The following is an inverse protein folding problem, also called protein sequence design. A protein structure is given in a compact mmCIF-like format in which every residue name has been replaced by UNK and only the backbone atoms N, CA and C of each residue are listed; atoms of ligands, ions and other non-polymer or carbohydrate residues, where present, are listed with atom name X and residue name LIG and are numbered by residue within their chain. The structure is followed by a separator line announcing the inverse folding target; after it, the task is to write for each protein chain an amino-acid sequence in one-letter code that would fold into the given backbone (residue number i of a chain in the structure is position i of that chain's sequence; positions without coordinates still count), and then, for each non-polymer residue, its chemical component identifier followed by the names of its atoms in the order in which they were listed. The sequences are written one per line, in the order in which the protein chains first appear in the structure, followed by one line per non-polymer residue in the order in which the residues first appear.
data_IF_031582342141
#
_entry.id   IF_031582342141
#
_cell.length_a   1.000
_cell.length_b   1.000
_cell.length_c   1.000
_cell.angle_alpha   90.00
_cell.angle_beta   90.00
_cell.angle_gamma   90.00
#
_symmetry.space_group_name_H-M   'P 1'
#
loop_
_entity.id
_entity.type
_entity.pdbx_description
1 polymer ?
#
# COMPACT_ATOMS: atom_id res chain seq x y z
N UNK A 1 16.70 16.13 -12.81
CA UNK A 1 15.02 15.29 -13.18
C UNK A 1 14.02 16.67 -13.22
N UNK A 2 13.44 16.60 -14.31
CA UNK A 2 11.97 17.63 -14.67
C UNK A 2 10.96 17.30 -14.04
N UNK A 3 10.26 18.47 -13.20
CA UNK A 3 8.71 17.97 -13.06
C UNK A 3 7.74 19.00 -13.55
N UNK A 4 6.56 18.39 -12.81
CA UNK A 4 5.54 19.49 -13.62
C UNK A 4 5.87 20.98 -13.30
N UNK A 5 5.66 22.10 -14.19
CA UNK A 5 5.78 23.04 -13.58
C UNK A 5 7.37 24.01 -14.03
N UNK A 6 8.21 22.94 -14.19
CA UNK A 6 9.80 22.79 -14.70
C UNK A 6 9.57 24.01 -16.06
N UNK A 7 10.76 24.72 -16.54
CA UNK A 7 10.60 25.38 -17.88
C UNK A 7 11.69 24.52 -18.20
N UNK A 8 11.99 24.29 -19.54
CA UNK A 8 12.91 23.65 -20.61
C UNK A 8 12.83 24.89 -21.58
N UNK A 9 13.90 25.54 -22.02
CA UNK A 9 14.50 26.36 -22.91
C UNK A 9 14.87 25.54 -24.27
N UNK A 10 15.00 25.44 -25.42
CA UNK A 10 15.54 24.98 -26.39
C UNK A 10 15.86 26.34 -27.01
N UNK A 11 17.23 26.07 -27.45
CA UNK A 11 17.96 26.95 -28.59
C UNK A 11 18.56 26.41 -29.55
N UNK A 12 17.95 26.63 -30.70
CA UNK A 12 18.54 26.53 -32.09
C UNK A 12 19.63 26.68 -32.50
N UNK A 13 20.66 26.05 -32.71
CA UNK A 13 22.05 26.93 -32.94
C UNK A 13 21.71 26.38 -34.73
N UNK A 14 21.95 26.85 -35.46
CA UNK A 14 22.37 27.15 -36.87
C UNK A 14 23.40 27.88 -37.47
N UNK A 15 24.03 27.55 -38.72
CA UNK A 15 25.12 27.94 -39.26
C UNK A 15 24.99 29.24 -39.96
N UNK A 16 25.97 30.49 -39.87
CA UNK A 16 25.16 31.80 -40.64
C UNK A 16 25.31 31.49 -42.06
N UNK A 17 25.93 30.64 -42.49
CA UNK A 17 26.26 29.99 -44.25
C UNK A 17 25.09 29.71 -44.56
N UNK A 18 23.92 28.90 -43.69
CA UNK A 18 22.41 28.91 -44.17
C UNK A 18 21.47 29.75 -43.84
N UNK A 19 21.73 31.01 -43.21
CA UNK A 19 21.03 32.47 -43.32
C UNK A 19 21.44 33.02 -44.39
N UNK A 20 23.10 33.31 -44.63
CA UNK A 20 23.05 33.70 -46.17
C UNK A 20 22.66 33.53 -47.26
N UNK A 21 22.35 31.97 -46.90
CA UNK A 21 22.07 31.49 -48.92
C UNK A 21 20.83 31.32 -49.57
N UNK A 22 20.08 30.72 -47.76
CA UNK A 22 18.42 30.48 -48.13
C UNK A 22 17.72 32.32 -47.71
N UNK A 23 18.44 33.00 -46.77
CA UNK A 23 17.61 34.67 -46.90
C UNK A 23 16.66 34.37 -45.96
N UNK A 24 16.58 33.30 -44.92
CA UNK A 24 16.18 32.90 -43.83
C UNK A 24 16.63 33.51 -42.42
N UNK A 25 15.86 34.52 -42.08
CA UNK A 25 16.24 34.81 -40.84
C UNK A 25 15.30 34.21 -39.52
N UNK A 26 15.85 33.43 -38.78
CA UNK A 26 14.73 32.68 -37.30
C UNK A 26 14.36 34.52 -36.93
N UNK A 27 12.96 34.35 -36.54
CA UNK A 27 12.77 35.55 -36.24
C UNK A 27 12.69 35.30 -34.17
N UNK A 28 13.20 34.20 -33.57
CA UNK A 28 13.95 33.44 -32.38
C UNK A 28 14.61 32.68 -32.75
N UNK A 29 15.47 32.38 -32.02
CA UNK A 29 16.32 31.08 -31.81
C UNK A 29 16.36 30.28 -30.52
N UNK A 30 15.32 30.55 -29.44
CA UNK A 30 14.87 30.35 -28.53
C UNK A 30 13.62 30.10 -28.20
N UNK A 31 13.24 28.88 -27.70
CA UNK A 31 11.83 28.63 -27.13
C UNK A 31 11.88 28.10 -25.97
N UNK A 32 10.94 28.25 -25.29
CA UNK A 32 10.53 27.91 -24.12
C UNK A 32 9.35 27.00 -23.97
N UNK A 33 9.90 25.79 -22.87
CA UNK A 33 8.15 25.10 -22.64
C UNK A 33 8.16 24.93 -21.64
N UNK A 34 6.80 24.78 -21.15
CA UNK A 34 6.55 24.25 -19.41
C UNK A 34 6.39 22.65 -19.60
N UNK A 35 6.94 22.25 -18.35
CA UNK A 35 6.91 21.15 -18.44
C UNK A 35 5.58 20.64 -17.65
N UNK A 36 4.57 19.64 -18.68
CA UNK A 36 3.31 19.53 -18.09
C UNK A 36 2.94 18.04 -18.22
N UNK A 37 2.05 17.18 -17.65
CA UNK A 37 2.08 15.64 -18.09
C UNK A 37 2.83 14.50 -17.54
N UNK A 38 3.79 14.95 -16.32
CA UNK A 38 4.28 13.69 -16.09
C UNK A 38 3.44 13.66 -14.61
N UNK A 39 3.79 12.05 -14.27
CA UNK A 39 2.90 11.35 -13.39
C UNK A 39 4.27 11.83 -12.45
N UNK A 40 3.18 12.01 -11.18
CA UNK A 40 3.84 12.66 -9.92
C UNK A 40 4.05 11.24 -8.59
N UNK A 41 5.04 11.20 -7.93
CA UNK A 41 5.37 9.95 -7.36
C UNK A 41 4.28 10.13 -5.50
N UNK A 42 3.87 9.72 -5.18
CA UNK A 42 3.31 9.53 -3.66
C UNK A 42 4.33 9.90 -2.93
N UNK A 43 4.51 11.37 -1.54
CA UNK A 43 5.65 11.56 -0.94
C UNK A 43 5.13 11.53 -0.18
N UNK A 44 3.83 11.87 -0.06
CA UNK A 44 3.55 11.83 1.61
C UNK A 44 1.70 11.34 1.79
N UNK A 45 0.99 11.09 2.93
CA UNK A 45 -0.22 10.61 2.64
C UNK A 45 -1.10 11.96 3.39
N UNK A 46 -0.74 13.14 3.59
CA UNK A 46 -1.15 14.57 3.20
C UNK A 46 -1.45 14.67 1.87
N UNK A 47 -2.94 15.08 2.25
CA UNK A 47 -3.99 16.01 0.73
C UNK A 47 -4.29 14.59 0.01
N UNK A 48 -3.91 13.86 0.17
CA UNK A 48 -4.61 12.42 -0.64
C UNK A 48 -6.18 12.53 -1.04
N UNK A 49 -6.84 12.70 -1.80
CA UNK A 49 -8.05 12.29 -2.02
C UNK A 49 -8.88 11.60 -1.37
N UNK A 50 -10.01 11.78 -0.75
CA UNK A 50 -11.09 10.69 -0.33
C UNK A 50 -10.90 9.49 -1.12
N UNK A 51 -10.58 7.90 -0.70
CA UNK A 51 -10.50 6.99 -1.31
C UNK A 51 -9.48 6.37 -2.22
N UNK A 52 -8.25 7.43 -2.55
CA UNK A 52 -7.06 7.58 -3.04
C UNK A 52 -5.89 6.28 -3.13
N UNK A 53 -6.65 5.40 -1.79
CA UNK A 53 -5.58 4.36 -1.49
C UNK A 53 -6.78 2.66 -1.58
N UNK A 54 -8.14 3.18 -2.18
CA UNK A 54 -8.99 1.90 -1.93
C UNK A 54 -8.75 0.63 -2.66
N UNK A 55 -8.15 1.17 -3.92
CA UNK A 55 -8.03 -0.04 -4.82
C UNK A 55 -6.83 -0.66 -4.01
N UNK A 56 -5.82 -0.28 -3.57
CA UNK A 56 -4.32 -0.97 -3.37
C UNK A 56 -5.01 -1.58 -1.92
N UNK A 57 -5.92 -0.54 -1.12
CA UNK A 57 -6.21 -1.60 0.38
C UNK A 57 -7.10 -3.17 -0.01
N UNK A 58 -7.83 -2.59 -1.09
CA UNK A 58 -8.78 -3.82 -1.59
C UNK A 58 -8.12 -5.15 -1.90
N UNK A 59 -7.02 -4.66 -3.12
CA UNK A 59 -6.28 -5.87 -3.19
C UNK A 59 -5.08 -6.41 -2.15
N UNK A 60 -4.48 -5.49 -1.57
CA UNK A 60 -3.55 -5.97 0.07
C UNK A 60 -4.63 -6.95 0.33
N UNK A 61 -6.09 -6.57 0.70
CA UNK A 61 -6.66 -7.53 1.99
C UNK A 61 -7.04 -8.64 1.35
N UNK A 62 -7.42 -8.75 -0.24
CA UNK A 62 -7.89 -10.01 -1.43
C UNK A 62 -6.81 -11.15 -0.94
N UNK A 63 -4.86 -10.83 -1.01
CA UNK A 63 -3.97 -11.31 -1.42
C UNK A 63 -3.69 -11.58 0.45
N UNK A 64 -3.87 -10.80 1.17
CA UNK A 64 -4.03 -11.35 2.34
C UNK A 64 -4.75 -12.62 3.12
N UNK A 65 -5.99 -12.94 2.31
CA UNK A 65 -7.03 -12.92 3.09
C UNK A 65 -6.59 -14.92 2.08
N UNK A 66 -6.19 -14.68 0.70
CA UNK A 66 -5.71 -15.96 -0.04
C UNK A 66 -4.31 -16.60 0.30
N UNK A 67 -3.58 -16.10 0.88
CA UNK A 67 -2.20 -16.49 1.79
C UNK A 67 -2.70 -16.83 2.67
N UNK A 68 -3.84 -16.49 3.98
CA UNK A 68 -4.51 -17.29 5.07
C UNK A 68 -5.01 -18.05 4.63
N UNK A 69 -5.75 -18.19 3.37
CA UNK A 69 -6.40 -19.31 2.76
C UNK A 69 -5.35 -20.63 2.47
N UNK A 70 -4.13 -20.47 1.76
CA UNK A 70 -2.55 -21.14 2.04
C UNK A 70 -2.14 -21.27 2.79
N UNK A 71 -2.69 -22.60 3.64
CA UNK A 71 -2.54 -23.23 5.31
C UNK A 71 -1.03 -23.25 5.01
N UNK A 72 0.13 -24.39 3.60
CA UNK A 72 0.92 -24.87 3.96
C UNK A 72 1.85 -23.49 3.95
N UNK A 73 1.61 -22.44 2.85
CA UNK A 73 2.12 -20.95 2.87
C UNK A 73 2.83 -20.04 4.31
N UNK A 74 1.19 -20.21 5.17
CA UNK A 74 1.18 -19.39 6.20
C UNK A 74 1.85 -20.05 7.51
N UNK A 75 1.83 -21.35 7.53
CA UNK A 75 3.08 -22.47 8.46
C UNK A 75 4.49 -22.08 8.07
N UNK A 76 4.82 -22.08 7.15
CA UNK A 76 5.98 -22.00 6.41
C UNK A 76 6.77 -20.72 6.85
N UNK A 77 5.51 -19.91 7.17
CA UNK A 77 6.31 -18.26 7.61
C UNK A 77 6.47 -17.93 8.92
N UNK A 78 5.24 -19.10 9.69
CA UNK A 78 5.38 -18.78 11.00
C UNK A 78 5.90 -19.93 11.83
N UNK A 79 5.82 -20.84 11.45
CA UNK A 79 6.32 -22.05 12.43
C UNK A 79 8.00 -22.79 11.69
N UNK A 80 7.72 -23.00 10.55
CA UNK A 80 8.76 -24.13 9.79
C UNK A 80 8.92 -23.67 8.77
N UNK A 81 9.88 -24.11 7.78
CA UNK A 81 10.47 -23.34 6.41
C UNK A 81 9.70 -24.86 5.59
N UNK A 82 9.27 -26.09 6.37
CA UNK A 82 8.51 -27.06 5.77
C UNK A 82 7.29 -26.81 4.86
N UNK A 83 6.86 -27.27 3.62
CA UNK A 83 5.80 -26.97 2.86
C UNK A 83 4.89 -28.24 3.03
N UNK A 84 4.85 -28.71 4.47
CA UNK A 84 3.64 -29.77 4.83
C UNK A 84 2.81 -29.49 5.02
N UNK A 85 1.42 -29.59 5.00
CA UNK A 85 0.00 -29.33 5.44
C UNK A 85 0.22 -29.55 7.34
N UNK A 86 -0.34 -28.07 7.75
CA UNK A 86 -0.30 -28.43 9.36
C UNK A 86 -1.29 -29.50 9.84
N UNK A 87 -1.20 -30.00 10.90
CA UNK A 87 -2.04 -30.89 11.73
C UNK A 87 -2.97 -29.78 11.87
N UNK A 88 -2.80 -28.91 13.07
CA UNK A 88 -4.08 -28.10 13.27
C UNK A 88 -3.90 -26.66 12.61
N UNK A 89 -4.71 -26.07 12.23
CA UNK A 89 -4.85 -24.64 11.50
C UNK A 89 -5.63 -23.82 11.90
N UNK A 90 -6.37 -22.92 12.56
CA UNK A 90 -6.47 -21.86 13.23
C UNK A 90 -6.43 -20.48 12.78
N UNK A 91 -7.36 -19.76 12.12
CA UNK A 91 -6.74 -18.10 11.68
C UNK A 91 -7.86 -17.34 12.03
N UNK A 92 -8.06 -16.25 12.59
CA UNK A 92 -9.02 -15.53 12.65
C UNK A 92 -9.25 -14.81 11.77
N UNK A 93 -10.25 -14.97 10.70
CA UNK A 93 -10.09 -14.16 9.28
C UNK A 93 -11.33 -12.68 9.40
N UNK A 94 -12.15 -12.76 10.52
CA UNK A 94 -12.96 -12.35 10.93
C UNK A 94 -12.55 -11.05 11.90
N UNK A 95 -11.15 -10.75 12.27
CA UNK A 95 -10.71 -9.97 13.42
C UNK A 95 -9.72 -9.19 12.01
N UNK A 96 -9.35 -9.77 11.04
CA UNK A 96 -8.55 -9.46 10.31
C UNK A 96 -8.99 -8.29 9.73
N UNK A 97 -7.64 -6.67 9.93
CA UNK A 97 -7.94 -5.69 10.15
C UNK A 97 -6.99 -5.02 9.51
N UNK A 98 -6.73 -4.13 8.66
CA UNK A 98 -5.69 -3.03 8.07
C UNK A 98 -5.09 -2.47 9.55
N UNK A 99 -3.73 -2.89 9.83
CA UNK A 99 -3.42 -2.58 11.69
C UNK A 99 -2.60 -0.79 11.31
N UNK A 100 -1.81 -0.90 10.13
CA UNK A 100 -0.99 0.85 9.68
C UNK A 100 -0.63 -0.05 8.66
N UNK A 101 -0.18 1.37 7.96
CA UNK A 101 -0.04 1.64 6.27
C UNK A 101 2.17 2.41 6.40
N UNK A 102 2.67 2.17 6.00
CA UNK A 102 4.05 2.85 5.72
C UNK A 102 4.24 3.72 4.76
N UNK A 103 4.11 4.52 4.31
CA UNK A 103 5.04 5.19 3.23
C UNK A 103 6.26 5.45 3.09
N UNK A 104 7.23 4.73 2.42
CA UNK A 104 8.68 5.00 2.36
C UNK A 104 9.17 6.04 0.86
N UNK A 105 9.87 6.47 1.10
CA UNK A 105 9.64 7.51 0.19
C UNK A 105 11.27 8.04 -0.37
N UNK A 106 11.94 7.89 -1.08
CA UNK A 106 13.23 7.76 -1.51
C UNK A 106 13.71 9.26 -0.96
N UNK A 107 15.34 9.34 -0.74
CA UNK A 107 15.97 10.90 -0.40
C UNK A 107 16.94 10.84 -1.94
N UNK A 108 16.82 10.06 -2.73
CA UNK A 108 17.61 10.09 -3.29
C UNK A 108 18.23 9.11 -4.38
N UNK A 109 18.72 8.97 -5.62
CA UNK A 109 19.59 8.38 -5.85
C UNK A 109 21.08 7.88 -5.15
N UNK A 110 21.21 8.94 -4.72
CA UNK A 110 22.56 8.77 -4.11
C UNK A 110 22.52 7.78 -2.29
N UNK A 111 21.28 7.44 -1.99
CA UNK A 111 21.01 7.00 -0.13
C UNK A 111 20.34 5.42 -1.03
N UNK A 112 21.00 5.25 -2.31
CA UNK A 112 20.86 3.86 -2.53
C UNK A 112 19.88 3.47 -2.65
N UNK A 113 18.68 4.06 -2.41
CA UNK A 113 17.58 3.26 -2.79
C UNK A 113 17.04 2.72 -3.94
N UNK A 114 16.13 1.56 -3.89
CA UNK A 114 16.03 0.88 -5.46
C UNK A 114 14.58 1.59 -6.03
N UNK A 115 13.96 2.10 -5.16
CA UNK A 115 12.17 2.61 -5.37
C UNK A 115 12.11 4.43 -5.41
N UNK A 116 11.10 4.88 -6.16
CA UNK A 116 11.13 6.19 -5.69
C UNK A 116 10.07 6.11 -4.64
N UNK A 117 9.18 5.28 -4.34
CA UNK A 117 8.47 5.06 -3.19
C UNK A 117 8.14 3.29 -2.58
N UNK A 118 7.61 3.35 -1.63
CA UNK A 118 7.38 1.78 -1.82
C UNK A 118 5.82 2.21 -0.15
N UNK A 119 4.46 1.63 -0.47
CA UNK A 119 3.58 1.48 0.54
C UNK A 119 3.34 0.45 0.94
N UNK A 120 3.32 -0.05 2.38
CA UNK A 120 2.92 -1.03 2.60
C UNK A 120 2.07 -0.92 3.57
N UNK A 121 0.81 -1.91 3.16
CA UNK A 121 -0.07 -2.21 4.61
C UNK A 121 0.37 -3.50 5.07
N UNK A 122 -0.04 -2.89 6.33
CA UNK A 122 0.51 -3.99 7.26
C UNK A 122 -0.41 -4.24 8.26
N UNK A 123 -1.19 -5.68 7.90
CA UNK A 123 -2.48 -6.66 8.70
C UNK A 123 -2.52 -7.58 9.89
N UNK A 124 -3.20 -6.97 10.64
CA UNK A 124 -3.48 -7.95 11.85
C UNK A 124 -4.67 -8.61 12.01
N UNK A 125 -4.29 -9.89 12.53
CA UNK A 125 -5.10 -10.74 13.21
C UNK A 125 -4.43 -11.70 13.72
N UNK A 126 -5.16 -12.50 14.72
CA UNK A 126 -4.70 -13.87 15.58
C UNK A 126 -4.91 -14.92 14.67
N UNK A 127 -3.83 -16.23 15.29
CA UNK A 127 -3.84 -17.65 14.60
C UNK A 127 -3.02 -18.45 15.37
N UNK A 128 -3.69 -19.69 15.20
CA UNK A 128 -3.12 -20.94 16.17
C UNK A 128 -2.78 -22.22 14.96
N UNK A 129 -1.26 -22.82 14.92
CA UNK A 129 -1.37 -23.83 14.31
C UNK A 129 -0.83 -24.70 14.46
N UNK A 130 -0.23 -25.84 14.69
CA UNK A 130 0.72 -26.91 14.79
C UNK A 130 1.05 -27.66 14.19
N UNK A 131 2.03 -28.57 14.02
CA UNK A 131 2.48 -29.56 12.97
C UNK A 131 3.20 -30.77 14.16
N UNK A 132 2.84 -31.74 14.08
CA UNK A 132 3.63 -33.27 14.36
C UNK A 132 5.10 -33.39 13.78
N UNK A 133 5.52 -32.66 14.14
CA UNK A 133 7.11 -33.41 14.00
C UNK A 133 7.49 -33.86 15.34
N UNK A 134 8.89 -34.56 14.78
CA UNK A 134 9.05 -35.09 16.12
C UNK A 134 10.12 -34.04 17.17
N UNK A 135 9.90 -32.32 17.27
CA UNK A 135 10.29 -31.43 17.63
C UNK A 135 8.72 -30.67 18.18
N UNK A 136 7.96 -30.91 17.63
CA UNK A 136 6.89 -30.24 18.51
C UNK A 136 6.45 -28.66 17.96
N UNK A 137 7.06 -28.38 16.39
CA UNK A 137 6.76 -26.82 16.01
C UNK A 137 5.04 -26.82 16.46
N UNK A 138 4.75 -25.64 16.77
CA UNK A 138 3.41 -24.96 16.80
C UNK A 138 3.46 -23.37 17.22
N UNK A 139 2.68 -22.49 16.87
CA UNK A 139 2.52 -21.47 17.00
C UNK A 139 1.11 -20.75 17.43
N UNK A 140 1.09 -19.39 18.46
CA UNK A 140 -0.22 -19.21 18.66
C UNK A 140 0.07 -17.65 19.14
N UNK A 141 -0.73 -17.22 18.69
CA UNK A 141 -0.53 -15.49 19.05
C UNK A 141 -0.99 -14.37 17.70
N UNK A 142 -0.27 -13.16 17.58
CA UNK A 142 -0.78 -12.14 16.97
C UNK A 142 0.33 -12.41 15.27
N UNK A 143 -0.67 -12.20 14.55
CA UNK A 143 0.28 -12.33 12.69
C UNK A 143 0.05 -11.01 12.15
N UNK A 144 1.30 -10.45 11.79
CA UNK A 144 1.48 -9.25 10.86
C UNK A 144 1.17 -9.82 9.87
N UNK A 145 0.80 -9.70 8.62
CA UNK A 145 1.01 -9.42 7.10
C UNK A 145 1.01 -8.54 6.50
N UNK A 146 2.42 -8.23 5.52
CA UNK A 146 2.79 -6.94 5.08
C UNK A 146 2.88 -7.43 3.69
N UNK A 147 2.22 -6.09 3.07
CA UNK A 147 1.98 -6.27 1.41
C UNK A 147 2.33 -5.11 1.33
N UNK A 148 3.86 -5.02 0.55
CA UNK A 148 4.76 -3.86 -0.47
C UNK A 148 3.99 -4.10 -1.32
N UNK A 149 3.73 -2.71 -2.24
CA UNK A 149 3.42 -1.98 -3.11
C UNK A 149 5.04 -0.95 -3.50
N UNK A 150 5.08 -0.77 -5.18
CA UNK A 150 6.57 -0.27 -5.28
C UNK A 150 6.08 0.96 -6.43
N UNK A 151 6.54 2.21 -6.13
CA UNK A 151 6.74 3.16 -7.16
C UNK A 151 5.02 3.68 -7.15
N UNK A 152 4.45 4.05 -6.53
CA UNK A 152 3.04 4.36 -6.64
C UNK A 152 3.28 5.99 -7.46
N UNK A 153 2.37 6.55 -8.21
CA UNK A 153 2.18 7.39 -8.81
C UNK A 153 0.88 8.18 -8.98
N UNK A 154 0.31 9.69 -8.78
CA UNK A 154 -0.70 9.79 -9.42
C UNK A 154 -0.66 10.58 -10.88
N UNK A 155 -1.58 10.05 -11.52
CA UNK A 155 -1.83 10.97 -12.87
C UNK A 155 -2.31 12.57 -12.95
N UNK A 156 -2.22 13.28 -14.17
CA UNK A 156 -2.77 14.69 -14.07
C UNK A 156 -3.93 14.78 -12.93
N UNK A 157 -5.09 13.80 -13.58
CA UNK A 157 -6.29 13.59 -13.28
C UNK A 157 -6.44 13.60 -11.56
N UNK A 158 -5.08 13.04 -11.28
CA UNK A 158 -5.23 12.94 -9.30
C UNK A 158 -5.42 11.01 -9.38
N UNK A 159 -5.85 10.12 -10.18
CA UNK A 159 -5.94 8.76 -10.59
C UNK A 159 -4.58 8.20 -9.75
N UNK A 160 -4.50 7.31 -8.66
CA UNK A 160 -3.34 6.77 -8.50
C UNK A 160 -3.12 5.22 -9.23
N UNK A 161 -1.31 5.68 -9.94
CA UNK A 161 -1.02 4.57 -10.55
C UNK A 161 -0.45 3.95 -10.09
N UNK A 162 -0.24 1.96 -9.63
CA UNK A 162 0.38 1.40 -8.87
C UNK A 162 0.18 -0.15 -10.04
N UNK A 163 1.53 -0.77 -9.93
CA UNK A 163 1.22 -1.95 -10.16
C UNK A 163 1.11 -2.97 -9.15
N UNK A 164 -0.48 -3.24 -9.28
CA UNK A 164 -0.56 -4.46 -8.10
C UNK A 164 -0.08 -5.72 -8.35
N UNK A 165 0.48 -6.30 -9.47
CA UNK A 165 1.08 -7.64 -9.48
C UNK A 165 2.45 -7.69 -9.40
N UNK A 166 2.87 -6.80 -8.98
CA UNK A 166 4.44 -6.74 -7.87
C UNK A 166 4.52 -6.78 -6.95
N UNK A 167 3.62 -6.69 -6.30
CA UNK A 167 2.94 -6.67 -4.56
C UNK A 167 4.39 -8.29 -3.34
N UNK A 168 4.64 -7.83 -2.83
CA UNK A 168 6.34 -8.21 -2.16
C UNK A 168 5.14 -8.91 -0.76
N UNK A 169 5.14 -9.83 -0.11
CA UNK A 169 4.97 -9.99 1.16
C UNK A 169 5.65 -10.53 2.21
N UNK A 170 5.63 -9.93 3.69
CA UNK A 170 6.62 -9.53 4.98
C UNK A 170 5.71 -10.11 5.98
N UNK A 171 6.23 -11.39 6.85
CA UNK A 171 5.63 -11.91 8.05
C UNK A 171 6.37 -11.25 9.36
N UNK A 172 5.16 -11.01 10.17
CA UNK A 172 6.21 -11.01 11.89
C UNK A 172 4.76 -11.08 12.70
N UNK A 173 5.98 -11.41 13.70
CA UNK A 173 4.75 -12.14 14.99
C UNK A 173 4.67 -11.03 16.21
N UNK A 174 4.65 -9.66 15.73
CA UNK A 174 4.84 -9.08 16.59
C UNK A 174 4.75 -7.40 16.17
N UNK A 175 4.07 -6.37 16.56
CA UNK A 175 3.61 -4.79 16.06
C UNK A 175 5.12 -4.60 15.78
N UNK A 176 6.16 -4.48 17.07
CA UNK A 176 7.04 -3.99 16.77
C UNK A 176 8.58 -4.53 16.23
N UNK A 177 8.24 -5.68 15.27
CA UNK A 177 9.17 -6.34 14.42
C UNK A 177 9.16 -5.56 12.98
N UNK A 178 7.61 -5.65 13.27
CA UNK A 178 7.01 -4.92 11.72
C UNK A 178 7.30 -3.16 11.66
N UNK A 179 7.06 -2.73 13.10
CA UNK A 179 7.66 -1.41 13.28
C UNK A 179 9.05 -1.09 12.28
N UNK A 180 9.82 -2.13 13.56
CA UNK A 180 11.23 -1.95 13.13
C UNK A 180 12.17 -2.28 12.26
N UNK A 181 11.43 -3.09 11.20
CA UNK A 181 11.89 -3.76 9.66
C UNK A 181 11.48 -2.51 8.83
N UNK A 182 10.17 -1.55 8.95
CA UNK A 182 9.59 -0.94 7.81
C UNK A 182 10.19 0.40 8.39
N UNK A 183 10.26 0.87 9.55
CA UNK A 183 10.86 2.71 9.96
C UNK A 183 12.17 2.74 10.07
N UNK A 184 13.14 1.24 10.87
CA UNK A 184 14.83 1.15 11.55
C UNK A 184 15.20 1.18 10.59
N UNK A 185 14.84 0.09 9.70
CA UNK A 185 16.23 -0.59 8.59
C UNK A 185 16.11 0.14 7.45
N UNK A 186 15.03 0.99 7.10
CA UNK A 186 15.18 1.56 5.59
C UNK A 186 15.12 3.45 5.91
N UNK A 187 15.52 3.91 7.42
CA UNK A 187 15.96 5.16 7.33
C UNK A 187 17.17 6.00 7.15
N UNK A 188 18.12 5.12 6.41
CA UNK A 188 19.03 5.79 5.53
C UNK A 188 18.84 5.87 4.12
N UNK A 189 17.93 4.99 3.41
CA UNK A 189 17.83 5.01 2.41
C UNK A 189 16.03 5.98 1.78
N UNK A 190 15.59 6.13 2.73
CA UNK A 190 13.86 6.76 2.35
C UNK A 190 13.42 7.68 3.80
N UNK A 191 12.88 8.53 3.39
CA UNK A 191 12.08 9.10 4.89
C UNK A 191 10.78 8.08 4.85
N UNK A 192 10.17 7.65 5.53
CA UNK A 192 9.70 7.12 6.57
C UNK A 192 8.03 7.81 7.05
N UNK A 193 7.34 7.27 6.95
CA UNK A 193 6.06 7.73 7.15
C UNK A 193 4.95 6.67 7.77
N UNK A 194 4.28 6.98 8.67
CA UNK A 194 3.25 5.81 8.85
C UNK A 194 1.69 6.63 9.53
N UNK A 195 0.83 5.48 8.96
CA UNK A 195 -0.74 6.14 9.35
C UNK A 195 -0.89 4.93 9.79
N UNK A 196 -1.70 5.02 11.01
CA UNK A 196 -2.39 4.05 11.79
C UNK A 196 -3.65 3.63 11.07
N UNK A 197 -4.45 3.14 10.89
CA UNK A 197 -5.61 2.88 10.33
C UNK A 197 -6.67 3.01 11.43
N UNK A 198 -7.37 4.10 10.92
CA UNK A 198 -8.59 4.63 11.78
C UNK A 198 -9.29 3.40 11.86
N UNK A 199 -9.53 2.94 13.72
CA UNK A 199 -10.40 2.08 13.86
C UNK A 199 -12.06 2.20 12.87
N UNK A 200 -12.42 1.68 12.22
CA UNK A 200 -13.98 1.62 11.53
C UNK A 200 -14.99 2.54 12.56
N UNK A 201 -15.20 3.51 12.64
CA UNK A 201 -16.64 3.81 13.30
C UNK A 201 -17.58 2.50 13.17
N UNK A 202 -17.82 2.65 14.98
CA UNK A 202 -18.78 1.52 15.06
C UNK A 202 -20.26 2.16 14.29
N UNK A 203 -20.09 0.92 13.81
CA UNK A 203 -21.57 1.21 12.84
C UNK A 203 -22.72 1.49 14.05
N UNK A 204 -23.45 2.26 13.55
CA UNK A 204 -24.67 3.23 14.51
C UNK A 204 -25.59 1.80 14.90
N UNK A 205 -25.71 1.41 16.14
CA UNK A 205 -26.45 0.08 16.66
C UNK A 205 -27.50 0.47 15.98
N UNK A 206 -28.18 -0.03 15.57
CA UNK A 206 -29.43 -0.67 14.55
C UNK A 206 -30.62 -0.72 15.98
N UNK A 207 -31.61 0.34 15.67
CA UNK A 207 -32.33 0.75 16.40
C UNK A 207 -33.03 -0.88 16.75
N UNK A 208 -33.14 -0.88 17.59
CA UNK A 208 -34.30 -2.03 18.19
C UNK A 208 -35.50 -1.70 18.07
N UNK A 209 -36.27 -2.31 17.25
CA UNK A 209 -37.48 -1.81 16.43
C UNK A 209 -38.69 -2.68 17.52
N UNK A 210 -39.08 -1.75 18.48
CA UNK A 210 -39.71 -1.79 19.87
C UNK A 210 -41.29 -2.61 19.10
N UNK A 211 -40.82 -4.14 19.57
CA UNK A 211 -42.36 -5.11 19.00
C UNK A 211 -43.90 -4.43 19.68
N UNK A 212 -44.17 -3.14 19.46
CA UNK A 212 -45.28 -3.14 19.57
C UNK A 212 -46.89 -4.51 19.77
N UNK A 213 -46.36 -5.24 21.02
CA UNK A 213 -47.55 -5.85 21.70
C UNK A 213 -48.81 -5.00 21.33
N UNK A 214 -49.85 -5.79 20.71
CA UNK A 214 -51.05 -5.63 20.68
C UNK A 214 -51.88 -5.96 21.54
N UNK A 215 -52.88 -5.48 22.64
CA UNK A 215 -53.91 -6.13 23.24
C UNK A 215 -54.58 -7.22 22.99
N UNK A 216 -54.40 -8.56 23.23
CA UNK A 216 -55.61 -9.70 23.16
C UNK A 216 -57.09 -9.35 24.05
N UNK A 217 -57.85 -9.12 23.07
CA UNK A 217 -59.22 -8.93 23.04
C UNK A 217 -59.87 -10.17 23.64
N UNK A 218 -60.24 -10.26 25.24
CA UNK A 218 -60.96 -11.31 25.55
C UNK A 218 -62.32 -11.28 25.06
N UNK A 219 -62.41 -12.34 24.70
CA UNK A 219 -64.16 -12.64 24.48
C UNK A 219 -64.83 -13.83 25.68
N UNK A 220 -65.96 -13.24 26.03
CA UNK A 220 -67.07 -13.57 27.18
C UNK A 220 -67.63 -14.40 26.48
N UNK A 221 -68.23 -15.61 26.44
CA UNK A 221 -69.38 -15.96 26.36
C UNK A 221 -69.40 -17.59 26.42
#
# INVERSE_FOLDING_TARGET
NLSNGDTVTVTAVYDDYLTETYGCIPESDTKTYTVEGLDSYMTSFDGLPDGALDEVHTDSRDRVESLIANKEQICGAFIDWSTDTPDTYQVDTQNLKLYTSYLLVSKGADFGAKYSNRYIAVYHTTGSMSKKSWFGDSYNGDMYIAVDYKDLKFDESGNLIVNLTDAEYTYFTTADNAYNYWMTSNKDCYKVFEQKAVAPAAAPAADAATADTAPAEASAS
#
